data_IF_658928144463
#
_entry.id   IF_658928144463
#
_cell.length_a   1.000
_cell.length_b   1.000
_cell.length_c   1.000
_cell.angle_alpha   90.00
_cell.angle_beta   90.00
_cell.angle_gamma   90.00
#
_symmetry.space_group_name_H-M   'P 1'
#
loop_
_entity.id
_entity.type
_entity.pdbx_description
1 polymer ?
#
# COMPACT_ATOMS: atom_id res chain seq x y z
N UNK A 1 -14.78 5.58 7.91
CA UNK A 1 -13.69 6.19 8.40
C UNK A 1 -12.42 5.98 7.90
N UNK A 2 -11.04 6.85 7.64
CA UNK A 2 -9.84 6.61 7.01
C UNK A 2 -8.60 7.15 7.64
N UNK A 3 -7.83 6.22 7.64
CA UNK A 3 -6.19 6.31 8.14
C UNK A 3 -5.65 7.41 6.67
N UNK A 4 -5.20 8.33 6.94
CA UNK A 4 -4.08 8.70 5.90
C UNK A 4 -2.69 8.95 5.90
N UNK A 5 -1.59 8.85 5.34
CA UNK A 5 -0.48 9.08 5.93
C UNK A 5 0.38 9.33 4.30
N UNK A 6 1.06 10.62 4.30
CA UNK A 6 1.91 10.58 3.26
C UNK A 6 3.38 10.90 3.61
N UNK A 7 4.23 10.55 3.22
CA UNK A 7 5.81 10.44 3.60
C UNK A 7 6.12 10.57 2.43
N UNK A 8 7.53 11.21 2.64
CA UNK A 8 8.83 11.25 1.39
C UNK A 8 9.93 10.32 2.19
N UNK A 9 10.32 9.78 1.22
CA UNK A 9 11.56 8.95 0.87
C UNK A 9 12.55 9.27 0.63
N UNK A 10 13.53 8.86 1.01
CA UNK A 10 15.06 9.26 0.54
C UNK A 10 15.86 8.43 -0.33
N UNK A 11 15.08 6.63 -0.29
CA UNK A 11 15.35 5.58 -1.55
C UNK A 11 15.51 6.00 -2.47
N UNK A 12 16.66 5.82 -3.87
CA UNK A 12 16.37 5.21 -5.24
C UNK A 12 14.59 4.85 -5.62
N UNK A 13 14.16 5.32 -6.33
CA UNK A 13 13.05 4.51 -6.86
C UNK A 13 13.32 3.74 -8.12
N UNK A 14 12.47 2.57 -7.80
CA UNK A 14 12.83 1.33 -9.51
C UNK A 14 11.82 2.19 -10.50
N UNK A 15 11.86 2.13 -11.55
CA UNK A 15 11.00 2.56 -12.80
C UNK A 15 9.43 1.33 -12.98
N UNK A 16 9.60 0.32 -12.32
CA UNK A 16 8.85 -0.96 -12.23
C UNK A 16 7.98 -0.94 -11.78
N UNK A 17 6.69 -0.61 -11.60
CA UNK A 17 5.24 -1.01 -11.38
C UNK A 17 4.82 -2.16 -11.45
N UNK A 18 4.90 -2.14 -9.50
CA UNK A 18 4.21 -3.72 -9.74
C UNK A 18 2.79 -3.04 -8.46
N UNK A 19 2.00 -4.32 -8.84
CA UNK A 19 0.54 -4.60 -7.83
C UNK A 19 0.95 -5.68 -7.16
N UNK A 20 1.15 -5.99 -5.62
CA UNK A 20 1.68 -6.62 -4.97
C UNK A 20 0.23 -6.85 -3.80
N UNK A 21 -0.06 -7.99 -3.70
CA UNK A 21 -1.13 -8.94 -2.91
C UNK A 21 -0.42 -9.50 -1.61
N UNK A 22 -1.11 -8.92 -0.29
CA UNK A 22 -0.46 -9.50 0.70
C UNK A 22 -1.27 -9.17 1.78
N UNK A 23 -1.21 -10.17 2.78
CA UNK A 23 -2.14 -10.63 3.79
C UNK A 23 -2.16 -9.58 4.66
N UNK A 24 -3.48 -9.36 5.55
CA UNK A 24 -3.71 -8.11 6.15
C UNK A 24 -2.73 -8.18 7.37
N UNK A 25 -1.94 -9.06 7.77
CA UNK A 25 -1.23 -9.51 8.77
C UNK A 25 0.32 -8.26 7.65
N UNK A 26 0.66 -8.95 7.13
CA UNK A 26 2.09 -8.30 6.46
C UNK A 26 1.36 -7.46 6.05
N UNK A 27 0.60 -6.25 5.85
CA UNK A 27 0.02 -5.47 5.46
C UNK A 27 -0.06 -4.67 7.28
N UNK A 28 -0.55 -5.12 7.76
CA UNK A 28 -0.45 -3.89 9.06
C UNK A 28 1.59 -4.19 9.57
N UNK A 29 2.03 -5.07 9.19
CA UNK A 29 3.47 -5.38 9.82
C UNK A 29 4.41 -3.92 9.00
N UNK A 30 3.89 -3.71 7.93
CA UNK A 30 4.48 -2.45 7.11
C UNK A 30 4.20 -1.47 7.54
N UNK A 31 3.09 -1.02 8.26
CA UNK A 31 2.53 -0.12 9.20
C UNK A 31 2.76 0.37 10.34
N UNK A 32 3.73 -0.85 10.98
CA UNK A 32 4.74 -0.50 12.35
C UNK A 32 5.64 0.46 12.29
N UNK A 33 5.81 1.61 12.77
CA UNK A 33 6.48 2.29 13.14
C UNK A 33 8.01 2.12 12.58
N UNK A 34 8.33 1.21 12.95
CA UNK A 34 9.84 0.75 12.71
C UNK A 34 10.30 0.35 11.28
N UNK A 35 9.18 -0.51 10.88
CA UNK A 35 9.11 -1.30 9.72
C UNK A 35 9.30 0.25 8.76
N UNK A 36 7.84 1.08 8.65
CA UNK A 36 7.58 1.92 8.17
C UNK A 36 9.31 2.98 7.64
N UNK A 37 9.51 3.37 8.83
CA UNK A 37 10.82 3.97 8.71
C UNK A 37 12.13 3.44 8.10
N UNK A 38 12.28 1.92 7.86
CA UNK A 38 13.14 1.64 7.46
C UNK A 38 12.96 1.46 5.72
N UNK A 39 11.42 1.16 5.49
CA UNK A 39 10.93 1.17 4.03
C UNK A 39 10.97 2.64 3.90
N UNK A 40 10.98 4.00 4.10
CA UNK A 40 11.02 5.51 3.42
C UNK A 40 12.45 5.80 3.82
N UNK A 41 13.87 5.12 4.31
CA UNK A 41 14.95 5.61 4.59
C UNK A 41 15.75 4.37 5.29
N UNK A 42 16.98 4.78 4.33
CA UNK A 42 18.46 4.21 4.97
C UNK A 42 18.95 4.16 6.11
N UNK A 43 18.87 4.92 6.87
CA UNK A 43 19.06 5.54 8.64
C UNK A 43 18.56 4.57 9.69
N UNK A 44 19.59 4.00 10.23
CA UNK A 44 19.59 3.11 11.28
C UNK A 44 19.13 3.55 12.43
N UNK A 45 18.97 4.87 12.89
CA UNK A 45 18.67 5.69 14.38
C UNK A 45 17.50 4.83 14.87
N UNK A 46 17.60 4.75 16.22
CA UNK A 46 17.30 3.72 16.92
C UNK A 46 17.02 2.11 16.84
N UNK A 47 17.90 1.73 15.86
CA UNK A 47 17.42 0.08 15.22
C UNK A 47 18.82 -0.26 15.81
N UNK A 48 19.08 -2.03 16.06
CA UNK A 48 20.51 -2.19 16.18
C UNK A 48 20.27 -2.89 14.30
N UNK A 49 21.64 -3.07 14.23
CA UNK A 49 22.16 -3.24 13.03
C UNK A 49 21.42 -4.73 12.48
N UNK A 50 21.25 -5.48 13.10
CA UNK A 50 20.42 -6.86 12.72
C UNK A 50 19.25 -6.50 12.61
N UNK A 51 19.01 -5.74 13.59
CA UNK A 51 16.83 -5.76 13.49
C UNK A 51 16.74 -5.20 12.00
N UNK A 52 17.70 -4.14 11.54
CA UNK A 52 17.45 -3.04 10.73
C UNK A 52 18.00 -3.96 9.65
N UNK A 53 18.52 -4.69 8.92
CA UNK A 53 18.83 -5.63 7.97
C UNK A 53 17.88 -7.00 7.99
N UNK A 54 16.91 -7.41 9.23
CA UNK A 54 15.78 -8.13 9.17
C UNK A 54 14.39 -7.62 8.38
N UNK A 55 14.46 -6.06 9.01
CA UNK A 55 13.18 -5.67 8.30
C UNK A 55 13.31 -5.03 6.93
N UNK A 56 15.18 -5.02 6.29
CA UNK A 56 15.42 -4.81 5.02
C UNK A 56 14.83 -6.14 4.29
N UNK A 57 15.33 -7.45 4.68
CA UNK A 57 14.89 -8.33 4.16
C UNK A 57 13.71 -8.95 3.80
N UNK A 58 12.51 -8.32 5.00
CA UNK A 58 11.41 -8.73 5.30
C UNK A 58 10.71 -7.98 3.64
N UNK A 59 11.34 -6.72 3.55
CA UNK A 59 11.13 -5.96 2.55
C UNK A 59 11.21 -6.42 0.90
N UNK A 60 12.35 -7.11 1.01
CA UNK A 60 12.85 -8.09 -0.14
C UNK A 60 11.78 -9.08 -0.30
N UNK A 61 11.82 -9.49 0.53
CA UNK A 61 10.78 -11.43 0.49
C UNK A 61 8.77 -10.31 -0.28
N UNK A 62 9.01 -9.02 0.64
CA UNK A 62 7.80 -9.18 0.08
C UNK A 62 7.70 -8.26 -1.28
N UNK A 63 8.88 -7.87 -1.72
CA UNK A 63 8.95 -7.25 -3.29
C UNK A 63 8.55 -5.96 -3.24
N UNK A 64 8.72 -5.41 -1.85
CA UNK A 64 8.61 -3.87 -1.93
C UNK A 64 10.26 -2.88 -2.04
N UNK A 65 11.17 -3.83 -2.06
CA UNK A 65 12.83 -3.06 -2.02
C UNK A 65 13.33 -4.41 -3.04
N UNK A 66 14.27 -3.97 -4.01
CA UNK A 66 14.94 -4.98 -4.69
C UNK A 66 16.39 -3.74 -4.71
N UNK A 67 17.23 -4.09 -4.59
CA UNK A 67 18.81 -3.89 -5.21
C UNK A 67 18.86 -2.29 -4.07
N UNK A 68 18.72 -2.61 -2.86
CA UNK A 68 18.50 -1.56 -1.76
C UNK A 68 17.30 -0.09 -2.43
N UNK A 69 16.87 0.00 -3.55
CA UNK A 69 16.12 0.73 -4.31
C UNK A 69 14.06 0.34 -3.78
N UNK A 70 13.91 1.19 -3.53
CA UNK A 70 11.90 1.31 -3.48
C UNK A 70 11.69 0.67 -4.95
N UNK A 71 10.66 0.14 -4.63
CA UNK A 71 9.91 -0.58 -5.84
C UNK A 71 8.46 -0.20 -6.37
N UNK A 72 8.48 1.14 -7.34
CA UNK A 72 7.19 1.53 -7.07
C UNK A 72 6.13 0.50 -7.64
N UNK A 73 5.77 0.40 -6.61
CA UNK A 73 4.32 -0.34 -6.08
C UNK A 73 3.02 0.01 -5.09
N UNK A 74 1.74 -0.36 -5.85
CA UNK A 74 1.00 -0.68 -4.80
C UNK A 74 0.52 -1.62 -4.17
N UNK A 75 0.40 -1.57 -2.68
CA UNK A 75 0.27 -3.31 -1.77
C UNK A 75 -1.23 -3.05 -1.63
N UNK A 76 -1.91 -4.39 -1.86
CA UNK A 76 -3.41 -4.24 -1.39
C UNK A 76 -3.19 -5.32 -0.25
N UNK A 77 -4.00 -5.52 0.79
CA UNK A 77 -4.09 -6.33 1.53
C UNK A 77 -5.37 -7.05 1.41
N UNK A 78 -5.29 -8.70 1.29
CA UNK A 78 -6.57 -9.28 1.24
C UNK A 78 -6.49 -9.79 2.53
N UNK A 79 -8.25 -10.80 2.73
CA UNK A 79 -8.36 -11.49 3.73
C UNK A 79 -9.07 -12.27 3.36
N UNK A 80 -8.88 -13.71 4.15
CA UNK A 80 -9.93 -15.20 3.35
C UNK A 80 -11.17 -15.17 4.40
N UNK A 81 -12.16 -14.52 3.85
CA UNK A 81 -13.64 -15.08 4.52
C UNK A 81 -14.25 -15.91 3.46
N UNK A 82 -15.15 -17.10 4.35
CA UNK A 82 -15.89 -17.83 3.72
C UNK A 82 -15.22 -18.43 2.70
N UNK A 83 -13.71 -18.96 2.68
CA UNK A 83 -13.09 -19.94 1.64
C UNK A 83 -12.53 -18.80 0.09
N UNK A 84 -12.67 -17.55 0.46
CA UNK A 84 -12.34 -16.30 -0.40
C UNK A 84 -11.65 -15.55 -0.34
N UNK A 85 -10.96 -15.37 -0.81
CA UNK A 85 -9.82 -14.10 -1.22
C UNK A 85 -10.77 -12.82 -1.23
N UNK A 86 -10.93 -11.92 -0.14
CA UNK A 86 -11.32 -10.70 -0.77
C UNK A 86 -10.23 -9.01 -0.34
N UNK A 87 -10.47 -8.60 -1.02
CA UNK A 87 -9.28 -7.18 -0.96
C UNK A 87 -10.07 -6.53 0.61
N UNK A 88 -8.86 -6.32 1.17
CA UNK A 88 -9.04 -5.68 2.05
C UNK A 88 -9.64 -4.23 1.67
N UNK A 89 -10.11 -2.97 2.30
CA UNK A 89 -10.34 -1.48 2.10
C UNK A 89 -9.43 -0.91 2.47
N UNK A 90 -7.59 -0.92 2.14
CA UNK A 90 -6.75 -0.49 2.70
C UNK A 90 -5.67 -0.34 1.27
N UNK A 91 -4.76 0.14 1.79
CA UNK A 91 -3.66 0.26 0.48
C UNK A 91 -2.47 1.18 0.80
N UNK A 92 -1.03 0.49 0.04
CA UNK A 92 -0.12 1.25 0.36
C UNK A 92 0.76 1.55 -0.78
N UNK A 93 0.55 3.02 -1.56
CA UNK A 93 1.13 3.17 -2.71
C UNK A 93 2.81 3.88 -2.51
N UNK A 94 3.57 3.34 -3.35
CA UNK A 94 4.67 3.82 -3.56
C UNK A 94 4.91 5.21 -5.09
N UNK A 95 4.62 6.26 -4.91
CA UNK A 95 4.70 7.02 -5.97
C UNK A 95 5.62 8.10 -6.13
N UNK A 96 6.16 8.78 -7.17
CA UNK A 96 7.06 9.68 -7.37
C UNK A 96 7.08 11.01 -6.36
N UNK A 97 5.73 10.64 -5.55
CA UNK A 97 5.32 12.36 -4.96
C UNK A 97 5.63 12.20 -3.25
N UNK A 98 6.14 10.96 -3.06
CA UNK A 98 6.12 9.97 -1.69
C UNK A 98 5.15 8.75 -1.77
N UNK A 99 5.36 8.32 -0.57
CA UNK A 99 4.64 7.22 0.02
C UNK A 99 3.30 7.16 0.13
N UNK A 100 1.97 6.87 -0.37
CA UNK A 100 0.79 7.43 -0.06
C UNK A 100 0.19 5.59 0.75
N UNK A 101 -0.24 6.07 2.02
CA UNK A 101 -0.88 4.56 2.75
C UNK A 101 -2.01 5.25 2.78
N UNK A 102 -2.92 4.42 3.04
CA UNK A 102 -4.79 4.75 3.09
C UNK A 102 -5.38 3.51 3.58
N UNK A 103 -6.12 3.79 5.06
CA UNK A 103 -6.67 2.34 5.43
C UNK A 103 -8.30 3.29 5.43
N UNK A 104 -8.92 2.05 5.29
CA UNK A 104 -10.29 2.89 4.88
C UNK A 104 -11.17 2.16 6.37
N UNK A 105 -11.05 0.89 6.73
CA UNK A 105 -11.31 0.18 7.87
C UNK A 105 -10.59 0.66 9.37
N UNK A 106 -9.53 1.66 9.18
CA UNK A 106 -8.89 1.80 10.24
C UNK A 106 -10.10 2.94 11.72
N UNK A 107 -9.87 2.41 12.62
CA UNK A 107 -10.69 2.98 13.77
C UNK A 107 -9.65 4.11 14.98
N UNK A 108 -8.83 4.08 14.40
CA UNK A 108 -8.00 4.92 14.75
C UNK A 108 -8.06 6.55 15.15
N UNK A 109 -8.39 6.77 14.06
CA UNK A 109 -9.38 8.60 14.04
C UNK A 109 -10.99 8.05 13.72
N UNK A 110 -11.60 8.14 15.08
CA UNK A 110 -13.03 7.81 14.70
C UNK A 110 -13.11 9.66 15.03
N UNK A 111 -13.73 10.30 14.04
CA UNK A 111 -14.21 11.97 14.00
C UNK A 111 -15.00 12.01 13.08
N UNK A 112 -16.50 12.78 13.79
CA UNK A 112 -17.60 12.91 12.80
C UNK A 112 -17.17 13.85 11.57
N UNK A 113 -16.12 15.32 12.14
CA UNK A 113 -16.04 16.21 11.17
C UNK A 113 -14.52 16.41 10.72
N UNK A 114 -13.85 15.34 10.49
CA UNK A 114 -12.12 15.62 10.18
C UNK A 114 -12.21 15.75 8.20
N UNK A 115 -10.81 16.79 8.43
CA UNK A 115 -10.51 16.78 6.95
C UNK A 115 -9.90 15.87 6.57
N UNK A 116 -9.30 14.71 6.72
CA UNK A 116 -8.91 13.59 6.98
C UNK A 116 -9.60 12.50 5.54
N UNK A 117 -10.78 12.76 5.41
CA UNK A 117 -11.77 12.62 3.93
C UNK A 117 -11.47 13.07 2.83
N UNK A 118 -10.96 14.27 2.81
CA UNK A 118 -10.64 14.98 1.61
C UNK A 118 -9.22 14.67 1.01
N UNK A 119 -8.75 14.34 2.14
CA UNK A 119 -7.09 13.70 2.49
C UNK A 119 -6.93 12.38 1.45
N UNK A 120 -7.74 11.38 2.26
CA UNK A 120 -7.92 10.48 1.68
C UNK A 120 -8.58 10.36 -0.09
N UNK A 121 -9.49 10.81 -0.20
CA UNK A 121 -10.02 11.37 -1.64
C UNK A 121 -9.08 11.60 -2.30
N UNK A 122 -7.93 12.55 -1.72
CA UNK A 122 -7.29 13.34 -2.88
C UNK A 122 -6.11 12.06 -3.49
N UNK A 123 -5.54 11.25 -1.87
CA UNK A 123 -4.92 10.14 -2.41
C UNK A 123 -5.13 9.08 -2.89
N UNK A 124 -6.79 8.32 -2.84
CA UNK A 124 -7.06 7.45 -3.67
C UNK A 124 -6.93 8.15 -4.91
N UNK A 125 -7.41 9.35 -5.52
CA UNK A 125 -7.15 9.80 -6.97
C UNK A 125 -5.82 9.46 -7.64
N UNK A 126 -4.66 10.28 -6.66
CA UNK A 126 -3.84 10.24 -6.70
C UNK A 126 -2.85 8.74 -7.32
N UNK A 127 -3.47 7.88 -6.31
CA UNK A 127 -3.18 6.66 -6.74
C UNK A 127 -3.67 5.70 -7.86
N UNK A 128 -5.48 6.16 -8.14
CA UNK A 128 -6.06 5.68 -9.08
C UNK A 128 -4.95 6.60 -10.74
N UNK A 129 -5.02 7.72 -10.80
CA UNK A 129 -3.78 8.20 -11.48
C UNK A 129 -2.66 7.68 -12.14
N UNK A 130 -1.69 7.13 -11.16
CA UNK A 130 -0.37 6.20 -11.36
C UNK A 130 -0.73 4.83 -11.69
N UNK A 131 -1.57 3.98 -11.36
CA UNK A 131 -2.36 2.96 -12.21
C UNK A 131 -2.91 3.37 -13.42
N UNK A 132 -2.87 4.08 -13.54
CA UNK A 132 -3.97 4.76 -15.43
C UNK A 132 -5.05 4.12 -15.16
N UNK A 133 -6.05 4.30 -14.29
CA UNK A 133 -7.22 3.93 -13.58
C UNK A 133 -8.12 5.28 -13.99
N UNK A 134 -8.79 6.04 -14.62
CA UNK A 134 -9.57 7.22 -14.40
C UNK A 134 -10.46 7.46 -13.11
N UNK A 135 -10.92 7.99 -12.01
CA UNK A 135 -11.28 7.74 -10.70
C UNK A 135 -12.62 8.46 -11.05
N UNK A 136 -13.42 7.73 -10.53
CA UNK A 136 -15.34 7.65 -10.96
C UNK A 136 -15.71 7.89 -9.23
N UNK A 137 -16.62 8.49 -9.46
CA UNK A 137 -16.75 8.43 -7.83
C UNK A 137 -17.42 10.11 -7.15
N UNK A 138 -18.13 10.23 -6.33
CA UNK A 138 -18.33 11.61 -5.55
C UNK A 138 -18.00 11.39 -4.25
N UNK A 139 -18.24 9.90 -3.69
CA UNK A 139 -17.81 9.78 -2.24
C UNK A 139 -16.43 9.07 -2.63
N UNK A 140 -15.96 8.86 -0.97
CA UNK A 140 -14.41 8.01 -1.00
C UNK A 140 -15.25 6.49 -1.25
N UNK A 141 -16.18 5.73 -0.59
CA UNK A 141 -16.34 4.73 -0.76
C UNK A 141 -16.34 4.05 -2.79
N UNK A 142 -17.10 5.28 -3.30
CA UNK A 142 -17.41 5.15 -4.90
C UNK A 142 -15.76 4.99 -5.31
N UNK A 143 -14.96 6.05 -5.36
CA UNK A 143 -13.57 6.11 -5.62
C UNK A 143 -13.05 4.74 -5.54
N UNK A 144 -13.42 4.04 -4.03
CA UNK A 144 -12.51 3.07 -3.53
C UNK A 144 -12.33 1.97 -4.44
N UNK A 145 -14.25 1.94 -4.64
CA UNK A 145 -14.96 0.27 -5.56
C UNK A 145 -14.70 0.71 -6.77
N UNK A 146 -14.46 1.56 -7.70
CA UNK A 146 -13.88 2.05 -8.54
C UNK A 146 -12.52 1.58 -9.09
N UNK A 147 -11.73 2.36 -8.00
CA UNK A 147 -10.16 1.73 -8.22
C UNK A 147 -10.50 0.07 -8.06
N UNK A 148 -11.11 -0.50 -7.04
CA UNK A 148 -10.41 -2.01 -6.77
C UNK A 148 -11.26 -2.71 -8.00
N UNK A 149 -12.21 -2.48 -8.64
CA UNK A 149 -12.85 -3.16 -9.44
C UNK A 149 -12.25 -3.37 -10.85
N UNK A 150 -11.48 -1.94 -11.24
CA UNK A 150 -10.84 -1.65 -12.36
C UNK A 150 -9.12 -2.38 -11.85
N UNK A 151 -8.41 -1.99 -10.79
CA UNK A 151 -7.74 -3.04 -10.43
C UNK A 151 -7.83 -4.48 -10.34
N UNK A 152 -8.88 -5.16 -10.19
CA UNK A 152 -8.83 -6.86 -10.56
C UNK A 152 -9.07 -6.85 -11.30
N UNK A 153 -10.13 -6.19 -12.21
CA UNK A 153 -10.18 -7.05 -13.91
C UNK A 153 -8.53 -6.92 -14.25
N UNK A 154 -7.45 -5.78 -14.03
CA UNK A 154 -6.68 -5.58 -15.09
C UNK A 154 -5.11 -6.32 -14.43
N UNK A 155 -5.92 -7.59 -13.09
CA UNK A 155 -4.84 -8.14 -12.47
C UNK A 155 -5.18 -9.37 -13.08
N UNK A 156 -6.68 -9.89 -12.23
CA UNK A 156 -7.37 -11.11 -12.82
C UNK A 156 -6.59 -11.74 -13.96
N UNK A 157 -7.50 -10.67 -15.63
CA UNK A 157 -6.67 -11.38 -16.97
C UNK A 157 -4.97 -11.24 -17.11
N UNK A 158 -4.23 -11.36 -15.80
CA UNK A 158 -3.11 -10.97 -16.46
C UNK A 158 -2.19 -12.42 -15.73
N UNK A 159 -3.72 -13.19 -14.79
CA UNK A 159 -2.98 -14.20 -13.77
C UNK A 159 -3.12 -15.60 -14.68
N UNK A 160 -1.76 -15.93 -15.26
CA UNK A 160 -2.19 -16.68 -16.14
C UNK A 160 -1.73 -18.17 -15.23
N UNK A 161 -0.98 -18.19 -14.21
CA UNK A 161 -0.66 -19.29 -13.41
C UNK A 161 -0.47 -19.18 -11.91
N UNK A 162 -1.50 -19.60 -10.95
CA UNK A 162 -1.15 -19.62 -9.59
C UNK A 162 -0.46 -20.70 -9.10
N UNK A 163 0.88 -20.83 -9.21
CA UNK A 163 1.64 -22.06 -8.23
C UNK A 163 1.34 -22.23 -6.82
N UNK A 164 0.76 -23.38 -6.90
CA UNK A 164 -0.16 -24.35 -5.36
C UNK A 164 1.34 -24.98 -5.35
N UNK A 165 2.15 -25.03 -4.06
CA UNK A 165 3.15 -25.37 -3.19
C UNK A 165 2.91 -26.85 -3.40
#
# INVERSE_FOLDING_TARGET
>A
MCDYKLSKYDRPLKKTEKILLVSREIFNKIFDEKYFRVLISQDRDGLSKSYYYYILDFYKNVGLIEDNALVSATVIPFVVENDKIVLDKALLSVTKNGLVLIDLNSDKYKCDSCPLKAECKYGLKNVASQLKIKPKGRSLNEIWDNLISQLTKKVINKVVMLPIP
#
